data_IF_933822998945
#
_entry.id   IF_933822998945
#
_cell.length_a   1.000
_cell.length_b   1.000
_cell.length_c   1.000
_cell.angle_alpha   90.00
_cell.angle_beta   90.00
_cell.angle_gamma   90.00
#
_symmetry.space_group_name_H-M   'P 1'
#
loop_
_entity.id
_entity.type
_entity.pdbx_description
1 polymer ?
#
# COMPACT_ATOMS: atom_id res chain seq x y z
N UNK A 1 3.46 12.99 -28.05
CA UNK A 1 2.43 11.94 -27.22
C UNK A 1 0.99 12.94 -26.82
N UNK A 2 -0.13 12.70 -27.37
CA UNK A 2 -1.69 12.73 -27.25
C UNK A 2 -2.33 12.08 -26.37
N UNK A 3 -2.89 12.21 -25.75
CA UNK A 3 -3.89 11.98 -24.71
C UNK A 3 -4.66 10.71 -24.97
N UNK A 4 -5.03 10.90 -26.24
CA UNK A 4 -5.69 10.20 -27.23
C UNK A 4 -5.13 8.80 -27.60
N UNK A 5 -3.35 8.34 -28.01
CA UNK A 5 -3.10 8.24 -28.24
C UNK A 5 -2.26 6.85 -26.83
N UNK A 6 -3.19 6.98 -25.52
CA UNK A 6 -2.60 6.47 -24.71
C UNK A 6 -3.45 4.63 -24.73
N UNK A 7 -3.22 3.49 -24.22
CA UNK A 7 -3.70 2.99 -24.61
C UNK A 7 -3.89 2.51 -23.23
N UNK A 8 -5.68 1.91 -22.94
CA UNK A 8 -6.25 1.89 -22.37
C UNK A 8 -6.64 0.78 -21.81
N UNK A 9 -6.45 -0.51 -22.87
CA UNK A 9 -6.42 -1.72 -22.09
C UNK A 9 -5.45 -2.12 -21.19
N UNK A 10 -5.33 -2.63 -19.82
CA UNK A 10 -4.80 -2.62 -18.76
C UNK A 10 -4.89 -4.47 -18.99
N UNK A 11 -4.56 -5.24 -20.24
CA UNK A 11 -4.64 -7.14 -20.09
C UNK A 11 -3.29 -7.49 -19.82
N UNK A 12 -3.07 -8.58 -19.26
CA UNK A 12 -2.15 -8.55 -18.99
C UNK A 12 -1.51 -9.30 -20.07
N UNK A 13 0.04 -9.55 -19.80
CA UNK A 13 0.68 -10.01 -20.68
C UNK A 13 0.62 -11.20 -21.18
N UNK A 14 0.55 -11.56 -22.48
CA UNK A 14 0.74 -13.05 -22.61
C UNK A 14 1.64 -14.07 -22.45
N UNK A 15 1.43 -14.77 -21.63
CA UNK A 15 2.01 -15.74 -21.16
C UNK A 15 2.53 -15.29 -19.71
N UNK A 16 2.22 -14.48 -19.05
CA UNK A 16 2.21 -13.48 -17.47
C UNK A 16 1.83 -14.86 -16.48
N UNK A 17 2.40 -14.87 -15.59
CA UNK A 17 2.11 -15.54 -14.28
C UNK A 17 0.45 -14.87 -13.89
N UNK A 18 -0.27 -15.81 -13.15
CA UNK A 18 -1.73 -14.94 -12.60
C UNK A 18 -1.24 -14.44 -11.06
N UNK A 19 -1.83 -13.09 -11.02
CA UNK A 19 -1.71 -12.29 -10.11
C UNK A 19 -1.63 -13.13 -8.39
N UNK A 20 -1.09 -13.11 -7.43
CA UNK A 20 -1.40 -13.81 -6.28
C UNK A 20 -2.25 -13.14 -5.50
N UNK A 21 -3.05 -13.47 -4.63
CA UNK A 21 -3.87 -13.19 -3.81
C UNK A 21 -3.69 -13.85 -2.30
N UNK A 22 -3.30 -12.72 -1.42
CA UNK A 22 -3.55 -13.10 -0.19
C UNK A 22 -4.70 -12.00 0.89
N UNK A 23 -5.32 -12.82 2.19
CA UNK A 23 -5.55 -12.08 2.97
C UNK A 23 -5.53 -12.20 4.02
N UNK A 24 -4.60 -11.45 4.90
CA UNK A 24 -4.55 -11.35 6.35
C UNK A 24 -5.26 -11.85 7.18
N UNK A 25 -5.11 -12.51 8.25
CA UNK A 25 -6.37 -12.95 9.27
C UNK A 25 -6.06 -11.83 10.13
N UNK A 26 -7.19 -11.43 11.06
CA UNK A 26 -7.29 -9.68 11.97
C UNK A 26 -6.34 -8.71 11.14
N UNK A 27 -5.91 -8.40 12.62
CA UNK A 27 -5.44 -6.85 12.28
C UNK A 27 -3.91 -7.12 12.29
N UNK A 28 -3.54 -6.77 10.92
CA UNK A 28 -1.75 -6.35 10.64
C UNK A 28 -0.94 -4.89 11.27
N UNK A 29 -0.02 -5.50 12.24
CA UNK A 29 0.50 -3.95 12.59
C UNK A 29 1.57 -3.32 11.17
N UNK A 30 1.50 -2.06 11.39
CA UNK A 30 1.41 -1.34 10.19
C UNK A 30 3.14 -1.49 9.27
N UNK A 31 4.07 -1.70 10.39
CA UNK A 31 5.41 -1.35 10.14
C UNK A 31 5.82 -3.47 9.67
N UNK A 32 4.84 -4.10 10.36
CA UNK A 32 5.16 -5.47 10.02
C UNK A 32 4.55 -5.43 8.53
N UNK A 33 3.43 -5.42 8.16
CA UNK A 33 2.92 -4.54 6.46
C UNK A 33 4.15 -4.28 5.54
N UNK A 34 4.27 -2.86 6.25
CA UNK A 34 5.19 -2.48 4.90
C UNK A 34 6.80 -3.40 5.10
N UNK A 35 7.15 -4.32 6.38
CA UNK A 35 8.35 -5.01 5.72
C UNK A 35 8.36 -6.29 5.23
N UNK A 36 6.85 -7.04 5.45
CA UNK A 36 6.51 -7.67 4.58
C UNK A 36 6.17 -7.05 2.91
N UNK A 37 5.60 -5.74 2.50
CA UNK A 37 5.50 -5.48 1.21
C UNK A 37 6.84 -5.07 0.53
N UNK A 38 7.87 -4.52 0.85
CA UNK A 38 9.30 -4.80 0.70
C UNK A 38 9.92 -5.85 0.31
N UNK A 39 9.61 -7.04 1.31
CA UNK A 39 10.50 -8.25 0.98
C UNK A 39 9.84 -8.70 -0.49
N UNK A 40 8.39 -8.79 -0.66
CA UNK A 40 7.78 -9.05 -1.40
C UNK A 40 8.07 -8.19 -3.13
N UNK A 41 7.88 -6.93 -2.70
CA UNK A 41 8.60 -6.27 -3.88
C UNK A 41 10.20 -6.43 -4.34
N UNK A 42 11.04 -6.75 -3.04
CA UNK A 42 12.50 -6.88 -3.76
C UNK A 42 11.97 -8.48 -4.38
N UNK A 43 11.66 -9.50 -4.15
CA UNK A 43 11.39 -10.70 -4.92
C UNK A 43 10.90 -10.50 -6.24
N UNK A 44 9.81 -9.66 -6.25
CA UNK A 44 9.24 -9.75 -7.48
C UNK A 44 10.05 -8.86 -8.66
N UNK A 45 11.08 -7.66 -8.29
CA UNK A 45 12.11 -7.35 -8.70
C UNK A 45 13.21 -8.27 -9.01
N UNK A 46 12.93 -9.12 -8.38
CA UNK A 46 14.41 -10.29 -8.73
C UNK A 46 13.81 -11.48 -9.37
N UNK A 47 12.45 -11.37 -10.16
CA UNK A 47 11.74 -12.55 -10.56
C UNK A 47 11.93 -13.48 -9.80
N UNK A 48 12.22 -13.73 -8.37
CA UNK A 48 11.81 -14.96 -7.50
C UNK A 48 10.34 -15.14 -6.97
N UNK A 49 9.29 -13.94 -7.35
CA UNK A 49 7.86 -14.39 -6.98
C UNK A 49 7.28 -13.22 -7.66
N UNK A 50 5.92 -14.16 -7.95
CA UNK A 50 5.04 -13.34 -8.85
C UNK A 50 4.46 -12.56 -8.13
N UNK A 51 4.01 -11.42 -9.17
CA UNK A 51 3.02 -10.06 -8.60
C UNK A 51 1.74 -10.70 -7.64
N UNK A 52 1.96 -9.73 -6.67
CA UNK A 52 0.71 -10.04 -5.15
C UNK A 52 -0.47 -8.98 -4.66
N UNK A 53 -1.68 -9.40 -4.81
CA UNK A 53 -2.11 -8.29 -3.77
C UNK A 53 -2.77 -9.12 -2.69
N UNK A 54 -2.27 -8.20 -1.54
CA UNK A 54 -2.29 -8.33 -0.23
C UNK A 54 -3.34 -7.57 0.39
N UNK A 55 -4.40 -7.97 0.91
CA UNK A 55 -5.44 -7.48 1.84
C UNK A 55 -5.26 -7.43 3.26
N UNK A 56 -5.12 -6.40 3.90
CA UNK A 56 -4.96 -6.24 5.53
C UNK A 56 -5.61 -5.36 6.22
N UNK A 57 -5.87 -5.45 7.22
CA UNK A 57 -6.62 -4.25 7.83
C UNK A 57 -5.71 -3.71 9.18
N UNK A 58 -5.58 -2.88 9.51
CA UNK A 58 -4.55 -2.10 10.57
C UNK A 58 -5.46 -1.97 12.05
N UNK A 59 -4.68 -2.07 13.28
CA UNK A 59 -5.03 -1.27 14.15
C UNK A 59 -5.09 0.37 13.75
N UNK A 60 -5.97 0.92 14.75
CA UNK A 60 -6.31 2.27 14.48
C UNK A 60 -4.75 3.32 14.42
N UNK A 61 -4.29 3.90 13.50
CA UNK A 61 -3.40 4.52 13.05
C UNK A 61 -3.54 5.49 12.11
N UNK A 62 -2.94 6.52 11.64
CA UNK A 62 -2.69 7.73 10.56
C UNK A 62 -1.28 7.40 9.78
N UNK A 63 -1.57 7.41 9.08
CA UNK A 63 -0.07 7.77 7.69
C UNK A 63 0.28 8.76 7.00
N UNK A 64 1.18 9.68 7.20
CA UNK A 64 2.00 10.63 6.68
C UNK A 64 2.07 10.34 5.44
N UNK A 65 1.87 10.64 4.53
CA UNK A 65 2.22 10.75 2.84
C UNK A 65 3.45 11.85 3.08
N UNK A 66 3.88 12.12 1.51
CA UNK A 66 5.34 13.27 1.48
C UNK A 66 4.47 14.37 1.32
N UNK A 67 3.07 15.17 1.18
CA UNK A 67 2.43 16.04 1.11
C UNK A 67 1.95 16.62 2.62
N UNK A 68 2.29 15.40 3.37
CA UNK A 68 1.35 15.91 4.90
C UNK A 68 2.45 17.56 5.38
N UNK A 69 1.23 18.17 5.65
CA UNK A 69 1.92 19.22 6.67
C UNK A 69 1.46 19.09 8.16
N UNK A 70 2.49 19.29 9.00
CA UNK A 70 2.33 18.92 10.35
C UNK A 70 1.18 19.54 11.45
N UNK A 71 0.69 20.58 10.50
CA UNK A 71 -0.40 21.88 11.77
C UNK A 71 -2.02 21.34 11.16
N UNK A 72 -1.73 20.04 10.09
CA UNK A 72 -2.86 19.76 9.10
C UNK A 72 -3.57 18.33 10.81
N UNK A 73 -3.12 18.00 11.74
CA UNK A 73 -3.00 16.73 12.30
C UNK A 73 -3.52 17.27 13.60
N UNK A 74 -4.64 17.26 13.69
CA UNK A 74 -5.62 18.03 15.16
C UNK A 74 -4.87 17.61 16.45
N UNK A 75 -5.09 16.35 16.48
CA UNK A 75 -5.19 15.61 17.79
C UNK A 75 -3.93 14.44 17.52
N UNK A 76 -2.45 14.79 17.35
CA UNK A 76 -1.13 13.95 17.63
C UNK A 76 -1.28 12.74 18.11
N UNK A 77 -1.78 12.71 19.04
CA UNK A 77 -1.69 11.82 19.94
C UNK A 77 -2.67 10.68 20.35
N UNK A 78 -4.04 11.17 19.34
CA UNK A 78 -5.01 10.00 19.25
C UNK A 78 -4.20 8.77 18.30
N UNK A 79 -3.54 8.53 18.00
CA UNK A 79 -3.81 7.55 17.56
C UNK A 79 -1.84 7.32 17.14
N UNK A 80 -1.27 6.12 16.65
CA UNK A 80 0.18 6.27 16.28
C UNK A 80 -0.02 7.01 14.51
N UNK A 81 1.33 7.44 14.42
CA UNK A 81 1.37 8.26 12.99
C UNK A 81 2.83 8.04 12.07
N UNK A 82 2.56 7.12 11.00
CA UNK A 82 3.64 6.23 10.38
C UNK A 82 4.16 7.44 9.39
N UNK A 83 5.16 7.83 8.79
CA UNK A 83 5.63 8.32 8.11
C UNK A 83 5.93 7.15 6.85
N UNK A 84 5.60 7.73 5.36
CA UNK A 84 5.16 7.36 4.29
C UNK A 84 6.26 8.06 3.17
N UNK A 85 6.66 6.92 2.28
CA UNK A 85 6.81 7.43 1.01
C UNK A 85 5.78 7.23 0.07
N UNK A 86 4.63 7.31 0.49
CA UNK A 86 3.37 7.53 -0.45
C UNK A 86 3.16 9.23 -0.97
N UNK A 87 2.56 9.80 -2.29
CA UNK A 87 1.87 10.74 -2.56
C UNK A 87 0.44 11.00 -1.32
N UNK A 88 0.72 12.29 -1.18
CA UNK A 88 -0.76 13.06 -0.57
C UNK A 88 -0.09 13.29 0.85
N UNK A 89 -1.45 13.35 1.29
CA UNK A 89 -1.39 14.16 2.87
C UNK A 89 -1.50 13.00 3.96
N UNK A 90 -2.31 13.24 5.51
CA UNK A 90 -2.84 12.05 5.87
C UNK A 90 -3.84 11.41 5.78
N UNK A 91 -3.48 10.31 5.93
CA UNK A 91 -4.96 9.55 5.73
C UNK A 91 -4.75 8.15 7.02
N UNK A 92 -6.20 7.90 7.73
CA UNK A 92 -6.42 6.95 8.92
C UNK A 92 -6.53 5.74 7.94
N UNK A 93 -6.22 5.11 8.76
CA UNK A 93 -6.68 3.23 8.81
C UNK A 93 -7.11 2.67 10.25
N UNK A 94 -8.01 2.07 9.69
CA UNK A 94 -8.19 1.00 11.20
C UNK A 94 -9.37 -0.14 11.30
N UNK A 95 -9.98 -0.58 12.10
CA UNK A 95 -11.08 -1.90 11.38
C UNK A 95 -11.56 -1.19 10.86
N UNK A 96 -12.81 -2.50 10.18
CA UNK A 96 -13.31 -2.28 8.78
C UNK A 96 -12.94 -1.72 7.70
N UNK A 97 -11.61 -1.32 7.65
CA UNK A 97 -10.90 -0.59 6.31
C UNK A 97 -10.61 -1.60 5.83
N UNK A 98 -10.86 -2.25 4.58
CA UNK A 98 -9.86 -3.47 3.89
C UNK A 98 -9.50 -2.61 2.33
#
# INVERSE_FOLDING_TARGET
MQRSEIETAMLPLPGAPPVRWRIADGLTGYEHAVAEMEREAQRIAEGSADELVWLVEHPPLYTAGTSADAKDLLAPSRFPVHGTGRGGEYTYHGPGQR
#
